data_IF_878564869693
#
_entry.id   IF_878564869693
#
_cell.length_a   1.000
_cell.length_b   1.000
_cell.length_c   1.000
_cell.angle_alpha   90.00
_cell.angle_beta   90.00
_cell.angle_gamma   90.00
#
_symmetry.space_group_name_H-M   'P 1'
#
loop_
_entity.id
_entity.type
_entity.pdbx_description
1 polymer ?
#
# COMPACT_ATOMS: atom_id res chain seq x y z
N UNK A 1 21.79 25.22 -5.52
CA UNK A 1 20.66 25.08 -5.61
C UNK A 1 19.98 23.99 -4.20
N UNK A 2 19.12 24.00 -3.20
CA UNK A 2 18.77 23.05 -2.34
C UNK A 2 18.25 21.77 -3.40
N UNK A 3 18.59 20.78 -2.81
CA UNK A 3 17.91 19.60 -3.51
C UNK A 3 17.28 18.79 -2.55
N UNK A 4 16.10 18.51 -2.48
CA UNK A 4 14.36 17.85 -2.01
C UNK A 4 14.14 16.69 -2.70
N UNK A 5 14.61 15.75 -2.28
CA UNK A 5 14.42 14.33 -2.95
C UNK A 5 12.65 14.05 -2.81
N UNK A 6 12.00 13.13 -3.56
CA UNK A 6 10.48 13.00 -3.14
C UNK A 6 10.74 11.94 -1.90
N UNK A 7 11.46 10.89 -1.54
CA UNK A 7 11.62 10.29 -0.77
C UNK A 7 12.97 9.87 0.26
N UNK A 8 13.06 9.64 1.16
CA UNK A 8 14.18 9.76 2.07
C UNK A 8 13.86 8.21 3.05
N UNK A 9 14.74 7.55 3.27
CA UNK A 9 14.65 6.65 3.82
C UNK A 9 15.36 7.37 5.27
N UNK A 10 15.09 6.62 6.44
CA UNK A 10 15.30 7.09 8.28
C UNK A 10 15.79 5.91 8.58
N UNK A 11 17.18 5.92 9.01
CA UNK A 11 17.29 4.83 9.13
C UNK A 11 18.58 5.00 10.70
N UNK A 12 18.42 5.45 12.35
CA UNK A 12 18.62 6.41 12.92
C UNK A 12 18.24 5.80 14.46
N UNK A 13 17.56 4.39 14.26
CA UNK A 13 17.13 3.77 15.25
C UNK A 13 18.24 2.43 15.51
N UNK A 14 17.96 1.43 16.07
CA UNK A 14 18.28 -0.23 16.27
C UNK A 14 18.77 -0.96 14.91
N UNK A 15 18.59 -0.72 13.68
CA UNK A 15 18.48 -1.16 12.39
C UNK A 15 20.11 -1.73 12.47
N UNK A 16 21.14 -0.83 12.68
CA UNK A 16 22.75 -1.50 12.90
C UNK A 16 22.78 -2.45 13.97
N UNK A 17 22.46 -2.11 15.21
CA UNK A 17 22.70 -3.40 16.13
C UNK A 17 22.10 -4.44 15.68
N UNK A 18 20.88 -4.62 15.29
CA UNK A 18 20.06 -6.02 15.44
C UNK A 18 20.54 -6.40 14.01
N UNK A 19 21.15 -5.99 13.21
CA UNK A 19 22.02 -6.47 11.91
C UNK A 19 23.03 -7.19 12.43
N UNK A 20 23.88 -6.97 13.17
CA UNK A 20 24.83 -7.07 13.80
C UNK A 20 24.71 -8.37 14.50
N UNK A 21 23.87 -8.49 15.21
CA UNK A 21 23.57 -9.74 15.77
C UNK A 21 23.04 -10.31 15.28
N UNK A 22 22.19 -10.48 13.80
CA UNK A 22 21.89 -11.60 12.58
C UNK A 22 23.46 -12.01 12.44
N UNK A 23 24.34 -11.11 12.00
CA UNK A 23 25.68 -11.56 11.15
C UNK A 23 26.69 -12.22 12.60
N UNK A 24 26.32 -12.12 13.68
CA UNK A 24 26.99 -12.56 14.63
C UNK A 24 26.77 -13.77 15.09
N UNK A 25 25.40 -14.35 14.82
CA UNK A 25 24.27 -15.44 15.05
C UNK A 25 24.78 -16.78 14.32
N UNK A 26 25.42 -15.99 12.62
CA UNK A 26 26.06 -17.08 11.47
C UNK A 26 24.67 -17.12 10.66
N UNK A 27 23.36 -16.78 11.03
CA UNK A 27 22.00 -17.44 10.21
C UNK A 27 21.48 -15.98 9.65
N UNK A 28 21.78 -16.17 8.26
CA UNK A 28 21.13 -14.64 8.01
C UNK A 28 19.68 -15.40 6.77
N UNK A 29 19.22 -16.33 6.83
CA UNK A 29 18.17 -16.70 6.32
C UNK A 29 16.72 -16.97 7.06
N UNK A 30 15.85 -16.94 6.97
CA UNK A 30 14.27 -17.15 7.93
C UNK A 30 14.85 -17.95 8.89
N UNK A 31 14.87 -16.93 10.23
CA UNK A 31 15.16 -17.75 11.75
C UNK A 31 14.14 -16.47 12.65
N UNK A 32 15.12 -16.78 13.65
CA UNK A 32 14.35 -15.90 14.91
C UNK A 32 14.04 -14.61 14.74
N UNK A 33 14.53 -13.96 13.75
CA UNK A 33 14.48 -12.26 13.57
C UNK A 33 13.25 -11.93 12.38
N UNK A 34 12.95 -12.95 12.01
CA UNK A 34 11.86 -13.25 10.78
C UNK A 34 10.95 -13.48 11.78
N UNK A 35 10.80 -14.74 12.78
CA UNK A 35 9.44 -15.02 13.89
C UNK A 35 9.18 -13.68 14.52
N UNK A 36 10.37 -13.44 15.60
CA UNK A 36 9.95 -12.12 16.10
C UNK A 36 9.36 -11.03 15.12
N UNK A 37 9.65 -10.65 14.28
CA UNK A 37 9.02 -9.77 13.58
C UNK A 37 7.47 -9.92 13.34
N UNK A 38 7.38 -11.23 12.81
CA UNK A 38 6.11 -12.01 12.52
C UNK A 38 4.95 -11.41 13.58
N UNK A 39 6.06 -12.11 15.07
CA UNK A 39 5.11 -11.96 16.08
C UNK A 39 5.07 -10.45 16.65
N UNK A 40 5.97 -9.41 16.50
CA UNK A 40 5.71 -8.18 17.18
C UNK A 40 4.70 -7.32 15.75
N UNK A 41 4.55 -8.01 15.08
CA UNK A 41 3.80 -7.17 13.57
C UNK A 41 2.05 -7.67 13.69
N UNK A 42 1.80 -8.82 14.05
CA UNK A 42 0.56 -9.31 14.64
C UNK A 42 0.39 -8.85 15.28
N UNK A 43 1.25 -8.73 16.58
CA UNK A 43 0.54 -8.35 17.55
C UNK A 43 0.16 -6.56 17.42
N UNK A 44 0.91 -5.73 17.15
CA UNK A 44 0.32 -4.26 16.14
C UNK A 44 -0.62 -4.15 15.23
N UNK A 45 -0.90 -5.31 14.56
CA UNK A 45 -2.27 -5.32 13.79
C UNK A 45 -3.42 -6.03 14.32
N UNK A 46 -3.08 -6.71 15.58
CA UNK A 46 -4.42 -7.23 16.31
C UNK A 46 -4.54 -8.46 15.14
N UNK A 47 -3.89 -9.02 14.13
CA UNK A 47 -3.98 -10.36 13.43
C UNK A 47 -3.57 -11.63 14.33
N UNK A 48 -4.42 -12.94 14.28
CA UNK A 48 -3.95 -13.82 14.32
C UNK A 48 -2.39 -14.42 14.05
N UNK A 49 -2.44 -14.32 12.71
CA UNK A 49 -1.08 -14.56 11.91
C UNK A 49 -0.77 -13.25 11.10
N UNK A 50 0.93 -13.70 11.02
CA UNK A 50 1.48 -12.45 10.13
C UNK A 50 2.25 -13.65 9.40
N UNK A 51 3.05 -13.47 8.11
CA UNK A 51 4.43 -14.27 7.73
C UNK A 51 4.83 -12.96 6.74
N UNK A 52 6.05 -13.03 6.92
CA UNK A 52 6.81 -12.27 6.50
C UNK A 52 7.21 -12.67 4.92
N UNK A 53 7.44 -12.02 4.10
CA UNK A 53 7.87 -12.23 2.69
C UNK A 53 8.77 -11.46 2.32
N UNK A 54 9.17 -11.63 0.88
CA UNK A 54 10.22 -11.09 0.34
C UNK A 54 9.56 -9.79 -0.82
N UNK A 55 8.40 -9.70 -0.36
CA UNK A 55 7.57 -8.52 -1.10
C UNK A 55 6.21 -8.44 -0.65
N UNK A 56 5.25 -7.22 -0.87
CA UNK A 56 4.03 -7.20 -1.21
C UNK A 56 3.70 -7.84 -2.04
N UNK A 57 4.05 -7.74 -3.26
CA UNK A 57 3.72 -8.30 -4.52
C UNK A 57 4.08 -10.06 -3.96
N UNK A 58 4.93 -11.14 -3.40
CA UNK A 58 4.42 -11.80 -3.07
C UNK A 58 3.32 -12.37 -1.99
N UNK A 59 3.28 -11.37 -1.29
CA UNK A 59 2.23 -11.24 -0.31
C UNK A 59 0.67 -11.67 -0.70
N UNK A 60 0.46 -10.74 -1.79
CA UNK A 60 -0.86 -10.46 -2.58
C UNK A 60 -0.74 -12.36 -3.64
N UNK A 61 0.21 -12.46 -3.93
CA UNK A 61 0.34 -13.90 -4.81
C UNK A 61 -0.19 -14.89 -3.92
N UNK A 62 0.39 -14.99 -2.32
CA UNK A 62 0.32 -16.12 -1.69
C UNK A 62 -1.02 -16.35 -1.31
N UNK A 63 -1.73 -14.87 -1.14
CA UNK A 63 -3.46 -14.02 -0.65
C UNK A 63 -4.22 -14.69 -1.95
N UNK A 64 -3.75 -14.96 -2.97
CA UNK A 64 -4.82 -15.16 -3.91
C UNK A 64 -4.86 -16.81 -3.96
N UNK A 65 -3.59 -17.38 -4.00
CA UNK A 65 -3.14 -19.22 -4.12
C UNK A 65 -3.85 -19.19 -2.63
N UNK A 66 -3.72 -18.67 -1.69
CA UNK A 66 -4.66 -19.51 -0.50
C UNK A 66 -6.06 -19.67 -0.76
N UNK A 67 -6.43 -18.47 -1.27
CA UNK A 67 -8.12 -18.11 -1.45
C UNK A 67 -8.17 -19.51 -2.83
N UNK A 68 -7.83 -20.06 -3.16
CA UNK A 68 -7.62 -21.00 -4.25
C UNK A 68 -8.34 -20.15 -5.49
N UNK A 69 -8.06 -19.13 -5.73
CA UNK A 69 -7.68 -17.79 -7.68
C UNK A 69 -7.09 -18.83 -8.36
N UNK A 70 -7.78 -19.31 -9.64
CA UNK A 70 -7.04 -19.60 -10.84
C UNK A 70 -7.80 -19.52 -12.00
N UNK A 71 -7.49 -20.33 -12.78
CA UNK A 71 -8.20 -20.22 -14.52
C UNK A 71 -9.71 -20.04 -14.35
N UNK A 72 -10.28 -19.23 -15.25
CA UNK A 72 -11.31 -18.93 -15.37
C UNK A 72 -12.06 -18.31 -13.89
N UNK A 73 -11.51 -17.85 -13.04
CA UNK A 73 -11.74 -16.84 -12.05
C UNK A 73 -11.80 -15.62 -12.36
N UNK A 74 -12.14 -14.64 -11.56
CA UNK A 74 -12.56 -13.16 -11.84
C UNK A 74 -12.45 -12.67 -10.46
N UNK A 75 -11.18 -11.23 -10.64
CA UNK A 75 -11.11 -10.70 -9.22
C UNK A 75 -11.20 -9.19 -9.69
N UNK A 76 -11.31 -8.52 -8.96
CA UNK A 76 -12.15 -7.14 -8.88
C UNK A 76 -10.86 -6.32 -8.27
N UNK A 77 -10.16 -5.28 -9.01
CA UNK A 77 -9.44 -4.40 -8.56
C UNK A 77 -9.47 -2.88 -9.23
N UNK A 78 -9.31 -1.89 -8.46
CA UNK A 78 -9.21 -0.78 -8.64
C UNK A 78 -7.94 -0.31 -10.02
N UNK A 79 -8.70 0.51 -10.94
CA UNK A 79 -7.56 0.59 -12.19
C UNK A 79 -6.45 2.16 -11.75
N UNK A 80 -6.50 2.32 -10.26
CA UNK A 80 -5.69 3.52 -9.88
C UNK A 80 -4.99 2.71 -8.83
N UNK A 81 -3.79 2.08 -9.49
CA UNK A 81 -3.32 1.06 -8.16
C UNK A 81 -1.73 1.05 -8.89
N UNK A 82 -0.98 0.56 -8.26
CA UNK A 82 0.42 -0.12 -8.85
C UNK A 82 0.37 -1.19 -9.70
N UNK A 83 0.88 -1.89 -10.65
CA UNK A 83 0.77 -3.07 -11.49
C UNK A 83 0.36 -4.30 -10.21
N UNK A 84 1.19 -4.43 -9.59
CA UNK A 84 1.08 -6.17 -8.32
C UNK A 84 -0.12 -5.73 -8.14
N UNK A 85 -0.79 -5.08 -7.90
CA UNK A 85 -2.38 -5.81 -7.71
C UNK A 85 -2.61 -6.71 -8.32
N UNK A 86 -2.68 -6.25 -10.09
CA UNK A 86 -3.69 -6.47 -11.04
C UNK A 86 -2.82 -7.85 -11.42
N UNK A 87 -1.07 -7.79 -11.23
CA UNK A 87 -0.56 -9.06 -11.98
C UNK A 87 -0.44 -10.13 -11.10
N UNK A 88 -0.55 -10.67 -9.78
CA UNK A 88 -0.72 -11.76 -9.22
C UNK A 88 -1.98 -12.05 -9.50
N UNK A 89 -2.86 -11.61 -9.43
CA UNK A 89 -4.21 -12.41 -10.65
C UNK A 89 -3.84 -12.88 -11.57
N UNK A 90 -3.09 -12.51 -12.32
CA UNK A 90 -2.75 -13.17 -13.94
C UNK A 90 -1.79 -13.92 -13.79
N UNK A 91 -0.36 -13.99 -12.47
CA UNK A 91 0.33 -15.01 -12.35
C UNK A 91 -0.47 -16.42 -12.34
N UNK A 92 -1.60 -16.52 -11.83
CA UNK A 92 -2.47 -17.62 -11.26
C UNK A 92 -3.42 -18.09 -12.40
N UNK A 93 -3.42 -17.35 -13.26
CA UNK A 93 -4.44 -17.53 -14.86
C UNK A 93 -5.79 -17.08 -14.70
N UNK A 94 -6.35 -16.11 -13.76
CA UNK A 94 -7.25 -15.38 -13.45
C UNK A 94 -7.40 -14.21 -14.36
N UNK A 95 -8.82 -13.76 -14.04
CA UNK A 95 -8.62 -12.34 -14.88
C UNK A 95 -9.03 -11.06 -13.82
N UNK A 96 -8.59 -9.77 -14.28
CA UNK A 96 -8.56 -8.65 -13.13
C UNK A 96 -9.74 -8.45 -13.97
N UNK A 97 -11.22 -8.02 -13.35
CA UNK A 97 -12.18 -6.66 -13.66
C UNK A 97 -11.44 -5.95 -12.54
N UNK A 98 -11.09 -4.51 -13.68
CA UNK A 98 -11.02 -3.21 -13.17
C UNK A 98 -12.08 -2.04 -12.93
N UNK A 99 -11.75 -1.49 -11.50
CA UNK A 99 -12.90 -0.78 -11.18
C UNK A 99 -12.49 1.01 -11.76
N UNK A 100 -13.07 2.27 -11.54
CA UNK A 100 -12.91 3.08 -11.63
C UNK A 100 -12.72 3.62 -10.01
N UNK A 101 -12.30 4.39 -9.60
CA UNK A 101 -12.32 4.98 -8.66
C UNK A 101 -12.73 6.47 -7.94
N UNK A 102 -13.57 6.67 -6.76
CA UNK A 102 -13.87 8.18 -6.69
C UNK A 102 -12.59 9.00 -6.82
N UNK A 103 -13.08 10.47 -7.43
CA UNK A 103 -12.26 11.51 -7.66
C UNK A 103 -11.60 12.26 -6.04
N UNK A 104 -10.45 12.60 -6.11
CA UNK A 104 -10.25 12.90 -4.83
C UNK A 104 -9.83 12.03 -3.53
N UNK A 105 -10.06 10.67 -3.77
CA UNK A 105 -9.79 9.68 -2.89
C UNK A 105 -8.92 9.01 -3.32
N UNK A 106 -9.21 8.60 -5.13
CA UNK A 106 -8.63 7.69 -6.07
C UNK A 106 -9.02 5.96 -4.81
N UNK A 107 -9.96 5.84 -4.23
CA UNK A 107 -10.55 4.81 -3.44
C UNK A 107 -11.72 4.17 -4.07
N UNK A 108 -12.04 3.01 -4.28
CA UNK A 108 -13.09 2.34 -4.51
C UNK A 108 -14.34 2.24 -3.74
N UNK A 109 -15.51 2.89 -3.85
CA UNK A 109 -16.55 3.76 -2.87
C UNK A 109 -17.70 2.43 -3.05
N UNK A 110 -18.64 2.01 -2.13
CA UNK A 110 -19.50 1.47 -2.23
C UNK A 110 -20.31 1.02 -3.19
N UNK A 111 -21.05 2.49 -4.25
CA UNK A 111 -21.80 2.22 -5.07
C UNK A 111 -20.92 1.91 -6.39
N UNK A 112 -19.45 1.82 -6.95
CA UNK A 112 -18.61 1.34 -7.65
C UNK A 112 -18.93 -0.15 -7.35
N UNK A 113 -18.45 -0.36 -6.00
CA UNK A 113 -17.98 -1.70 -6.25
C UNK A 113 -19.59 -2.83 -6.29
N UNK A 114 -20.80 -2.29 -5.92
CA UNK A 114 -21.91 -2.68 -6.47
C UNK A 114 -22.35 -3.01 -7.55
N UNK A 115 -22.21 -1.70 -8.29
CA UNK A 115 -22.39 -1.55 -9.95
C UNK A 115 -21.14 -2.56 -10.70
N UNK A 116 -20.35 -2.69 -9.97
CA UNK A 116 -19.08 -3.87 -10.56
C UNK A 116 -19.60 -5.34 -10.43
N UNK A 117 -20.35 -5.62 -9.27
CA UNK A 117 -20.85 -7.04 -9.07
C UNK A 117 -22.31 -7.35 -9.81
N UNK A 118 -22.89 -6.15 -9.88
CA UNK A 118 -24.67 -6.54 -10.89
C UNK A 118 -24.20 -7.10 -12.27
N UNK A 119 -23.09 -6.74 -12.61
CA UNK A 119 -22.19 -6.66 -14.23
C UNK A 119 -21.54 -7.79 -13.89
N UNK A 120 -20.70 -7.82 -12.86
CA UNK A 120 -20.11 -9.38 -13.00
C UNK A 120 -20.54 -10.03 -11.42
N UNK A 121 -21.20 -11.36 -11.85
CA UNK A 121 -21.94 -11.96 -10.45
C UNK A 121 -20.94 -13.08 -10.22
N UNK A 122 -19.80 -13.54 -10.73
CA UNK A 122 -19.24 -14.69 -10.80
C UNK A 122 -17.67 -13.79 -10.15
N UNK A 123 -17.88 -13.16 -9.58
CA UNK A 123 -16.78 -12.45 -8.88
C UNK A 123 -16.18 -13.73 -7.65
N UNK A 124 -14.88 -13.46 -7.64
CA UNK A 124 -13.96 -14.81 -6.31
C UNK A 124 -13.62 -13.62 -5.35
N UNK A 125 -12.84 -12.84 -5.18
CA UNK A 125 -12.34 -12.17 -4.69
C UNK A 125 -12.40 -10.57 -5.09
N UNK A 126 -12.01 -9.17 -3.93
CA UNK A 126 -11.82 -8.16 -4.64
C UNK A 126 -10.68 -7.61 -4.11
N UNK A 127 -9.57 -6.60 -4.71
CA UNK A 127 -8.29 -6.21 -3.60
C UNK A 127 -8.48 -4.72 -3.94
N UNK A 128 -9.16 -4.31 -2.68
CA UNK A 128 -9.15 -3.11 -2.31
C UNK A 128 -7.79 -2.33 -1.81
N UNK A 129 -7.28 -1.54 -2.62
CA UNK A 129 -6.19 -0.83 -2.54
C UNK A 129 -6.51 0.47 -1.43
N UNK A 130 -5.41 0.54 -0.30
CA UNK A 130 -5.73 1.45 0.53
C UNK A 130 -4.82 2.45 0.17
N UNK A 131 -5.16 3.33 -0.81
CA UNK A 131 -4.84 4.45 -1.86
C UNK A 131 -3.68 5.49 -0.80
N UNK A 132 -2.12 5.76 -1.19
CA UNK A 132 -1.59 6.92 -0.28
C UNK A 132 -1.41 6.62 1.16
N UNK A 133 -2.23 5.45 1.78
CA UNK A 133 -2.08 5.50 2.95
C UNK A 133 -3.55 5.80 3.49
N UNK A 134 -4.47 5.93 2.70
CA UNK A 134 -5.98 6.27 3.00
C UNK A 134 -6.42 4.47 3.18
N UNK A 135 -6.91 4.55 4.55
CA UNK A 135 -7.52 3.02 4.11
C UNK A 135 -9.10 3.41 3.24
N UNK A 136 -8.86 2.64 2.54
CA UNK A 136 -10.44 2.01 1.89
C UNK A 136 -11.73 1.96 2.90
N UNK A 137 -12.76 2.24 2.51
CA UNK A 137 -13.90 2.35 2.92
C UNK A 137 -14.36 1.08 3.63
N UNK A 138 -13.49 -0.08 3.99
CA UNK A 138 -14.19 -1.26 4.16
C UNK A 138 -15.28 -1.41 5.54
N UNK A 139 -15.35 -0.17 6.25
CA UNK A 139 -16.21 -0.50 7.74
C UNK A 139 -16.96 0.68 7.18
N UNK A 140 -18.44 0.23 7.47
CA UNK A 140 -19.51 1.07 7.51
C UNK A 140 -19.45 2.36 8.67
N UNK A 141 -19.62 3.28 8.36
CA UNK A 141 -19.80 4.61 9.01
C UNK A 141 -21.01 4.98 9.54
N UNK A 142 -22.39 4.64 9.77
CA UNK A 142 -23.23 5.21 9.90
C UNK A 142 -23.99 5.70 8.82
N UNK A 143 -23.29 6.09 7.82
CA UNK A 143 -23.89 6.62 6.35
C UNK A 143 -24.07 5.83 5.24
N UNK A 144 -22.42 5.17 4.94
CA UNK A 144 -22.14 4.53 3.90
C UNK A 144 -21.96 3.11 4.37
N UNK A 145 -22.13 1.83 3.55
CA UNK A 145 -21.63 0.66 4.02
C UNK A 145 -20.82 0.63 3.34
N UNK A 146 -20.26 -0.33 4.30
CA UNK A 146 -18.83 -0.95 4.16
C UNK A 146 -18.42 -1.85 3.22
N UNK A 147 -17.48 -1.50 2.70
CA UNK A 147 -17.16 -2.80 1.37
C UNK A 147 -17.06 -4.08 1.43
N UNK A 148 -16.51 -4.69 3.05
CA UNK A 148 -16.50 -5.94 4.07
C UNK A 148 -18.27 -6.36 4.08
N UNK A 149 -18.72 -6.03 4.35
CA UNK A 149 -20.13 -6.07 4.36
C UNK A 149 -20.99 -6.42 2.68
N UNK A 150 -20.62 -5.52 1.96
CA UNK A 150 -20.91 -5.63 0.67
C UNK A 150 -20.43 -7.11 0.28
N UNK A 151 -19.27 -7.42 0.51
CA UNK A 151 -18.14 -8.53 -0.62
C UNK A 151 -18.89 -9.64 0.37
N UNK A 152 -18.95 -9.73 1.66
CA UNK A 152 -19.60 -10.63 2.48
C UNK A 152 -20.94 -11.45 1.85
N UNK A 153 -22.01 -10.67 1.95
CA UNK A 153 -23.04 -10.64 1.50
C UNK A 153 -23.26 -11.29 -0.16
N UNK A 154 -22.33 -11.23 -0.91
CA UNK A 154 -21.91 -11.67 -1.99
C UNK A 154 -21.05 -12.70 -2.39
N UNK A 155 -20.40 -13.43 -0.79
CA UNK A 155 -19.58 -14.29 -1.02
C UNK A 155 -18.05 -13.74 -1.35
N UNK A 156 -17.63 -12.77 -1.75
CA UNK A 156 -16.33 -12.30 -2.16
C UNK A 156 -15.38 -12.25 -0.91
N UNK A 157 -14.41 -12.75 -1.46
CA UNK A 157 -13.49 -12.70 -0.39
C UNK A 157 -12.73 -11.05 -0.54
N UNK A 158 -12.19 -10.97 0.45
CA UNK A 158 -11.29 -9.53 0.24
C UNK A 158 -9.87 -9.62 0.73
N UNK A 159 -8.91 -9.47 -0.02
CA UNK A 159 -7.43 -9.03 -0.24
C UNK A 159 -7.10 -7.68 -0.22
N UNK A 160 -6.60 -7.39 1.09
CA UNK A 160 -6.33 -5.70 1.36
C UNK A 160 -5.02 -5.68 0.61
N UNK A 161 -4.45 -4.70 -0.24
CA UNK A 161 -3.55 -3.94 -0.93
C UNK A 161 -3.01 -2.98 0.17
N UNK A 162 -2.56 -2.95 1.11
CA UNK A 162 -2.03 -2.35 2.23
C UNK A 162 -0.45 -1.30 2.18
N UNK A 163 -0.23 -2.09 0.46
CA UNK A 163 1.26 -1.35 0.73
C UNK A 163 1.76 0.18 0.61
N UNK A 164 0.72 1.00 0.81
CA UNK A 164 0.92 2.00 1.80
C UNK A 164 0.26 2.24 3.05
N UNK A 165 -0.11 1.23 3.56
CA UNK A 165 -1.46 1.73 4.59
C UNK A 165 -0.98 1.39 5.78
N UNK A 166 0.44 1.19 6.41
CA UNK A 166 0.93 0.97 7.60
C UNK A 166 1.59 1.96 8.47
N UNK A 167 1.47 2.64 9.79
CA UNK A 167 -0.41 2.50 10.39
C UNK A 167 -1.22 2.88 9.81
N UNK A 168 -2.00 2.47 9.36
CA UNK A 168 -3.15 3.50 8.92
C UNK A 168 -4.26 2.17 9.99
N UNK A 169 -5.85 3.19 9.71
CA UNK A 169 -6.64 2.77 10.79
C UNK A 169 -7.51 3.16 9.47
N UNK A 170 -9.17 2.48 9.65
CA UNK A 170 -10.14 2.34 8.93
C UNK A 170 -11.25 2.47 9.98
N UNK A 171 -11.82 3.82 10.65
CA UNK A 171 -12.73 4.00 11.46
C UNK A 171 -12.17 4.03 12.79
N UNK A 172 -10.87 3.95 12.91
CA UNK A 172 -10.19 3.90 14.27
C UNK A 172 -9.60 2.44 14.70
N UNK A 173 -9.99 0.82 13.87
CA UNK A 173 -9.56 0.33 13.64
C UNK A 173 -8.43 0.15 12.90
N UNK A 174 -7.13 -0.60 13.19
CA UNK A 174 -5.87 -0.69 12.73
C UNK A 174 -6.34 -1.81 11.34
N UNK A 175 -5.57 -0.92 10.07
CA UNK A 175 -5.84 -1.91 9.14
C UNK A 175 -4.47 -3.13 9.10
N UNK A 176 -4.90 -4.43 8.56
CA UNK A 176 -4.00 -5.62 9.09
C UNK A 176 -4.86 -7.06 9.82
N UNK A 177 -6.26 -6.61 10.05
CA UNK A 177 -7.09 -7.78 10.21
C UNK A 177 -8.46 -6.90 10.19
N UNK A 178 -9.03 -6.14 8.75
CA UNK A 178 -10.48 -6.35 8.39
C UNK A 178 -10.80 -7.04 7.45
N UNK A 179 -10.31 -7.25 6.64
CA UNK A 179 -10.56 -8.15 4.96
C UNK A 179 -10.14 -9.78 6.07
N UNK A 180 -10.30 -10.90 4.69
CA UNK A 180 -9.69 -11.90 4.69
C UNK A 180 -8.54 -12.14 5.25
N UNK A 181 -7.68 -11.51 4.56
CA UNK A 181 -6.29 -11.09 4.03
C UNK A 181 -5.71 -9.68 4.18
N UNK A 182 -4.47 -9.52 4.51
CA UNK A 182 -4.16 -8.04 4.49
C UNK A 182 -2.82 -8.13 3.88
N UNK A 183 -2.36 -7.68 2.71
CA UNK A 183 -0.71 -7.53 2.82
C UNK A 183 0.17 -5.89 2.90
N UNK A 184 0.95 -6.19 3.09
CA UNK A 184 1.81 -5.08 3.46
C UNK A 184 3.28 -4.81 3.08
N UNK A 185 3.40 -3.69 1.64
CA UNK A 185 5.10 -3.50 1.83
C UNK A 185 6.03 -3.14 2.51
N UNK A 186 7.40 -3.52 2.66
CA UNK A 186 8.38 -2.91 3.67
C UNK A 186 9.58 -2.40 2.28
N UNK A 187 9.10 -2.25 0.98
CA UNK A 187 10.35 -1.42 0.36
C UNK A 187 10.69 -0.11 0.25
N UNK A 188 11.63 0.15 0.22
CA UNK A 188 12.37 1.30 0.20
C UNK A 188 12.38 2.54 0.34
N UNK A 189 10.78 3.01 0.00
CA UNK A 189 10.12 4.14 0.32
C UNK A 189 8.70 4.26 1.07
N UNK A 190 8.68 3.29 1.73
CA UNK A 190 7.54 2.76 2.54
C UNK A 190 7.61 3.49 3.52
N UNK A 191 6.34 3.83 4.34
CA UNK A 191 6.61 4.23 5.92
C UNK A 191 7.34 3.57 6.72
N UNK A 192 7.81 2.01 6.78
CA UNK A 192 8.64 1.28 7.47
C UNK A 192 9.58 0.74 6.53
N UNK A 193 10.71 0.25 6.66
CA UNK A 193 11.46 -0.41 5.50
C UNK A 193 12.39 -1.65 6.00
N UNK A 194 12.30 -2.65 4.92
CA UNK A 194 13.49 -4.01 4.92
C UNK A 194 14.03 -4.07 4.10
N UNK A 195 14.25 -2.42 3.02
CA UNK A 195 14.70 -2.36 1.93
C UNK A 195 14.21 -3.58 0.61
N UNK A 196 13.96 -4.49 1.11
CA UNK A 196 12.80 -5.06 0.17
C UNK A 196 11.59 -6.00 1.40
N UNK A 197 10.96 -6.33 1.05
CA UNK A 197 9.88 -6.97 2.13
C UNK A 197 8.59 -7.07 1.84
N UNK A 198 8.21 -7.60 2.59
CA UNK A 198 6.45 -7.55 3.04
C UNK A 198 5.98 -8.30 3.72
N UNK A 199 4.75 -8.36 4.65
CA UNK A 199 4.07 -9.27 5.33
C UNK A 199 2.73 -9.35 4.42
N UNK A 200 2.22 -10.86 5.00
CA UNK A 200 0.92 -11.02 4.65
C UNK A 200 0.35 -11.38 6.05
N UNK A 201 -1.00 -10.90 6.97
CA UNK A 201 -1.55 -11.31 7.35
C UNK A 201 -3.38 -11.78 7.63
N UNK A 202 -3.73 -12.21 8.20
CA UNK A 202 -4.79 -13.70 8.44
C UNK A 202 -5.10 -14.18 9.89
N UNK A 203 -6.41 -13.78 10.16
CA UNK A 203 -7.07 -14.55 11.30
C UNK A 203 -7.37 -16.53 10.97
N UNK A 204 -7.20 -16.13 9.94
CA UNK A 204 -7.91 -17.81 9.28
C UNK A 204 -6.13 -18.71 9.32
N UNK A 205 -6.65 -19.67 9.91
CA UNK A 205 -5.51 -20.62 10.04
C UNK A 205 -5.38 -21.61 9.19
N UNK A 206 -6.39 -21.77 8.07
CA UNK A 206 -6.08 -22.82 7.18
C UNK A 206 -4.96 -22.04 5.60
N UNK A 207 -5.08 -20.70 5.93
CA UNK A 207 -4.88 -19.41 5.19
C UNK A 207 -3.37 -18.95 5.10
N UNK A 208 -3.30 -19.31 7.14
CA UNK A 208 -2.12 -19.25 7.32
C UNK A 208 -1.01 -20.43 7.08
N UNK A 209 -1.46 -21.46 7.13
CA UNK A 209 -1.25 -22.66 6.84
C UNK A 209 -0.46 -22.78 5.57
N UNK A 210 -1.18 -22.62 4.76
CA UNK A 210 -1.21 -22.70 3.14
C UNK A 210 -0.40 -21.97 2.73
N UNK A 211 -0.05 -20.45 3.20
CA UNK A 211 0.79 -19.20 2.60
C UNK A 211 2.18 -19.55 3.46
N UNK A 212 2.13 -20.41 4.51
CA UNK A 212 3.61 -20.38 5.25
C UNK A 212 4.22 -21.70 4.37
N UNK A 213 3.33 -22.77 4.16
CA UNK A 213 4.10 -23.47 2.95
C UNK A 213 4.11 -23.36 1.77
N UNK A 214 3.68 -22.79 0.98
CA UNK A 214 3.76 -22.40 -0.15
C UNK A 214 4.71 -21.10 -0.70
N UNK A 215 5.10 -20.03 0.62
CA UNK A 215 6.23 -19.15 0.73
C UNK A 215 7.76 -19.79 0.46
N UNK A 216 7.85 -20.74 1.00
CA UNK A 216 9.02 -21.86 0.66
C UNK A 216 8.85 -23.39 -0.04
N UNK A 217 8.74 -23.23 -0.92
CA UNK A 217 8.62 -24.44 -2.26
C UNK A 217 7.72 -25.61 -1.84
N UNK A 218 6.74 -25.27 -1.25
CA UNK A 218 5.71 -25.85 -0.71
C UNK A 218 5.94 -27.09 0.04
N UNK A 219 7.46 -26.99 0.68
CA UNK A 219 7.75 -27.42 1.85
C UNK A 219 6.98 -27.63 2.75
N UNK A 220 6.43 -28.85 3.57
CA UNK A 220 5.77 -29.09 4.51
C UNK A 220 6.63 -28.77 5.80
N UNK A 221 7.81 -28.24 5.96
CA UNK A 221 8.06 -27.93 7.24
C UNK A 221 8.97 -26.77 7.41
N UNK A 222 9.24 -26.36 8.34
CA UNK A 222 9.91 -24.86 8.68
C UNK A 222 11.49 -25.45 8.52
N UNK A 223 12.50 -24.23 8.40
CA UNK A 223 13.54 -24.65 7.53
C UNK A 223 14.34 -24.54 8.80
N UNK A 224 14.08 -23.82 10.20
CA UNK A 224 14.74 -23.63 11.30
C UNK A 224 14.44 -25.19 12.11
N UNK A 225 13.07 -25.76 12.12
CA UNK A 225 13.29 -26.71 12.82
C UNK A 225 14.38 -27.80 12.47
N UNK A 226 14.24 -27.80 11.08
CA UNK A 226 15.36 -28.33 10.98
C UNK A 226 16.82 -28.68 11.37
N UNK A 227 17.12 -27.58 11.84
CA UNK A 227 18.72 -27.53 12.21
C UNK A 227 18.24 -27.26 13.91
N UNK A 228 17.30 -26.81 14.39
CA UNK A 228 17.09 -27.04 16.10
C UNK A 228 16.50 -27.15 16.85
N UNK A 229 15.72 -28.58 16.05
CA UNK A 229 14.95 -29.48 16.70
C UNK A 229 15.98 -30.69 17.61
N UNK A 230 15.59 -31.08 18.62
CA UNK A 230 16.26 -32.54 19.33
C UNK A 230 16.13 -33.17 18.40
N UNK A 231 15.52 -33.50 18.00
CA UNK A 231 14.96 -34.77 16.84
C UNK A 231 15.51 -34.22 15.32
N UNK A 232 16.77 -34.49 14.90
CA UNK A 232 16.80 -34.15 13.41
C UNK A 232 15.80 -35.22 12.75
N UNK A 233 14.72 -34.58 12.24
CA UNK A 233 14.01 -35.08 11.37
C UNK A 233 14.17 -34.94 9.94
N UNK A 234 15.02 -36.70 9.20
CA UNK A 234 15.68 -36.11 8.32
C UNK A 234 14.65 -36.53 6.93
N UNK A 235 13.41 -36.40 7.33
CA UNK A 235 12.56 -36.25 5.74
C UNK A 235 12.01 -34.97 5.98
N UNK A 236 11.32 -34.26 4.60
CA UNK A 236 10.97 -33.82 4.56
C UNK A 236 9.89 -33.89 2.91
N UNK A 237 8.93 -32.94 2.92
CA UNK A 237 7.76 -33.76 1.80
C UNK A 237 7.61 -31.81 0.68
N UNK A 238 7.24 -32.20 -0.60
CA UNK A 238 6.87 -31.27 -0.86
C UNK A 238 5.39 -31.24 -1.58
N UNK A 239 4.28 -30.74 -1.10
CA UNK A 239 3.22 -30.98 -0.44
C UNK A 239 2.49 -30.50 -1.96
N UNK A 240 3.30 -29.09 -2.36
CA UNK A 240 2.41 -28.15 -3.53
C UNK A 240 3.93 -27.66 -4.64
N UNK A 241 3.62 -26.62 -5.55
CA UNK A 241 4.92 -26.77 -5.90
C UNK A 241 4.74 -24.74 -5.79
N UNK A 242 5.46 -24.59 -4.56
CA UNK A 242 5.49 -23.60 -3.56
C UNK A 242 6.21 -22.40 -4.54
N UNK A 243 6.54 -21.87 -3.85
CA UNK A 243 7.55 -20.37 -4.17
C UNK A 243 8.35 -20.42 -3.27
N UNK A 244 9.34 -19.20 -3.79
CA UNK A 244 10.89 -18.79 -2.98
C UNK A 244 10.35 -17.55 -2.48
N UNK A 245 9.89 -17.66 -1.75
CA UNK A 245 9.21 -15.57 -1.06
C UNK A 245 9.82 -15.09 0.31
N UNK A 246 10.03 -16.44 0.97
CA UNK A 246 10.44 -15.85 1.99
C UNK A 246 10.94 -14.94 2.60
N UNK A 247 11.18 -14.54 3.36
CA UNK A 247 11.96 -12.96 3.81
C UNK A 247 13.36 -13.51 4.87
N UNK A 248 14.61 -13.24 4.45
CA UNK A 248 15.86 -12.97 5.23
C UNK A 248 15.56 -12.37 6.47
N UNK A 249 16.22 -13.34 7.41
CA UNK A 249 16.94 -12.76 9.13
C UNK A 249 17.56 -11.21 9.11
N UNK A 250 18.36 -11.22 7.85
CA UNK A 250 19.18 -9.36 7.60
C UNK A 250 17.67 -8.27 7.18
N UNK A 251 16.84 -9.04 6.35
CA UNK A 251 15.79 -8.07 6.55
C UNK A 251 14.82 -7.95 7.49
N UNK A 252 14.31 -8.80 8.16
CA UNK A 252 13.55 -8.68 9.48
C UNK A 252 14.25 -8.10 10.79
N UNK A 253 15.37 -8.07 10.84
CA UNK A 253 16.35 -7.00 11.95
C UNK A 253 15.83 -5.94 11.41
N UNK A 254 15.97 -5.04 10.01
CA UNK A 254 15.80 -3.79 9.95
C UNK A 254 14.24 -3.60 10.07
N UNK A 255 13.50 -4.66 9.43
CA UNK A 255 12.00 -4.04 9.90
C UNK A 255 11.61 -4.15 11.78
N UNK A 256 12.39 -4.87 12.46
CA UNK A 256 11.93 -4.53 13.57
C UNK A 256 12.75 -3.66 14.50
N UNK A 257 13.78 -2.76 13.97
CA UNK A 257 14.46 -1.39 14.10
C UNK A 257 12.99 -0.44 13.81
N UNK A 258 12.52 -0.46 12.80
CA UNK A 258 11.62 0.22 12.15
C UNK A 258 10.27 -0.03 12.44
N UNK A 259 9.80 -1.35 12.82
CA UNK A 259 8.58 -0.95 13.75
C UNK A 259 8.17 -0.76 14.67
N UNK A 260 9.50 -0.23 15.64
CA UNK A 260 9.55 0.39 17.47
C UNK A 260 9.65 2.08 16.87
N UNK A 261 9.35 2.17 15.69
CA UNK A 261 9.26 3.69 15.67
C UNK A 261 8.31 3.68 14.58
N UNK A 262 7.46 2.69 13.96
CA UNK A 262 6.41 3.24 13.00
C UNK A 262 5.66 4.14 13.10
N UNK A 263 4.83 4.51 14.59
CA UNK A 263 3.83 5.50 15.10
C UNK A 263 4.71 7.08 15.15
N UNK A 264 5.71 6.75 15.41
CA UNK A 264 6.57 8.37 15.21
C UNK A 264 6.90 8.89 14.11
N UNK A 265 6.86 8.03 13.20
CA UNK A 265 7.05 7.77 11.99
C UNK A 265 6.07 8.61 11.14
N UNK A 266 4.80 7.98 11.32
CA UNK A 266 3.40 8.14 10.91
C UNK A 266 3.24 9.67 12.42
N UNK A 267 3.33 10.18 12.49
CA UNK A 267 3.28 11.37 13.47
C UNK A 267 4.07 12.48 12.79
N UNK A 268 5.14 12.34 11.86
CA UNK A 268 5.81 12.97 11.45
C UNK A 268 5.78 13.02 9.95
N UNK A 269 4.97 12.45 9.55
CA UNK A 269 4.35 12.58 8.22
C UNK A 269 3.35 13.52 8.40
N UNK A 270 2.43 12.93 9.39
CA UNK A 270 1.18 14.00 10.07
C UNK A 270 0.94 15.35 9.66
N UNK A 271 2.48 15.21 10.30
CA UNK A 271 2.67 17.01 10.30
C UNK A 271 3.39 17.77 9.20
N UNK A 272 3.74 16.72 8.29
CA UNK A 272 4.05 17.48 7.07
C UNK A 272 2.71 17.53 6.16
N UNK A 273 1.99 16.50 6.54
CA UNK A 273 0.78 16.53 5.81
C UNK A 273 -0.13 17.93 6.00
N UNK A 274 -0.17 18.13 7.62
CA UNK A 274 -1.41 19.25 7.62
C UNK A 274 -0.38 20.63 7.59
N UNK A 275 1.11 20.80 7.54
CA UNK A 275 1.76 21.74 6.83
C UNK A 275 1.15 22.16 5.68
N UNK A 276 0.92 21.16 4.17
CA UNK A 276 0.51 21.61 2.98
C UNK A 276 -0.70 21.73 2.93
N UNK A 277 -1.84 20.74 3.64
CA UNK A 277 -3.31 21.57 3.86
C UNK A 277 -2.64 23.34 4.11
N UNK A 278 -2.67 23.22 5.20
CA UNK A 278 -2.53 25.26 6.21
C UNK A 278 -1.87 25.83 4.81
N UNK A 279 -0.59 25.64 4.19
CA UNK A 279 -0.18 26.54 2.98
C UNK A 279 -0.92 26.14 1.88
N UNK A 280 -1.24 25.48 0.86
CA UNK A 280 -1.89 25.03 -0.22
C UNK A 280 -3.61 25.47 -0.30
N UNK A 281 -4.07 25.33 1.19
CA UNK A 281 -5.56 25.75 0.85
C UNK A 281 -6.42 26.41 0.08
N UNK A 282 -5.42 27.43 -0.46
CA UNK A 282 -5.81 28.68 -0.86
C UNK A 282 -5.42 28.65 -2.44
N UNK A 283 -4.99 27.96 -3.20
CA UNK A 283 -4.63 27.69 -3.99
C UNK A 283 -5.91 27.33 -5.35
N UNK A 284 -6.49 27.83 -6.07
CA UNK A 284 -7.75 27.45 -6.98
C UNK A 284 -7.37 26.27 -8.15
N UNK A 285 -6.42 26.60 -8.50
CA UNK A 285 -5.82 25.48 -9.31
C UNK A 285 -5.25 23.88 -9.02
N UNK A 286 -5.36 23.82 -7.97
CA UNK A 286 -5.05 22.25 -7.23
C UNK A 286 -6.10 21.95 -6.45
N UNK A 287 -6.71 20.15 -6.61
CA UNK A 287 -7.33 20.12 -5.64
C UNK A 287 -6.37 18.99 -4.40
N UNK A 288 -6.30 19.16 -2.86
CA UNK A 288 -6.08 19.31 -2.03
C UNK A 288 -6.61 17.24 -1.64
N UNK A 289 -5.86 16.24 -1.35
CA UNK A 289 -6.41 15.22 -0.72
C UNK A 289 -8.07 15.34 0.10
N UNK A 290 -8.69 14.20 -0.61
CA UNK A 290 -9.97 14.34 0.40
C UNK A 290 -9.29 13.57 1.70
N UNK A 291 -10.21 13.68 2.77
CA UNK A 291 -9.40 12.69 4.03
C UNK A 291 -11.15 12.21 4.52
N UNK A 292 -10.94 10.84 4.18
CA UNK A 292 -12.38 10.44 4.76
C UNK A 292 -12.73 9.81 6.41
N UNK A 293 -11.37 9.61 7.12
CA UNK A 293 -11.62 9.54 8.35
C UNK A 293 -10.81 10.79 9.15
N UNK A 294 -10.46 10.31 10.20
CA UNK A 294 -9.38 11.47 10.85
C UNK A 294 -8.22 11.39 10.35
N UNK A 295 -7.60 12.76 10.30
CA UNK A 295 -6.02 12.93 10.09
C UNK A 295 -5.02 11.38 10.65
N UNK A 296 -5.29 11.78 11.86
CA UNK A 296 -4.26 10.59 12.47
C UNK A 296 -4.78 9.01 11.93
N UNK A 297 -5.57 8.54 11.69
CA UNK A 297 -6.25 7.07 10.91
C UNK A 297 -4.74 6.96 9.83
N UNK A 298 -4.59 8.19 8.46
CA UNK A 298 -3.84 8.03 7.69
C UNK A 298 -2.21 7.96 7.68
N UNK A 299 -1.52 6.93 7.07
CA UNK A 299 -0.03 6.84 6.85
C UNK A 299 0.75 7.68 6.35
N UNK A 300 0.14 8.59 5.70
CA UNK A 300 0.67 9.72 5.11
C UNK A 300 1.86 9.21 3.91
N UNK A 301 1.75 7.87 3.34
CA UNK A 301 2.67 7.53 2.65
C UNK A 301 3.09 8.61 0.70
N UNK A 302 2.24 8.71 0.76
CA UNK A 302 1.95 9.65 0.08
C UNK A 302 0.91 10.99 -0.40
N UNK A 303 1.52 12.33 -0.31
CA UNK A 303 1.10 13.37 -0.15
C UNK A 303 0.63 13.75 -1.79
N UNK A 304 -0.65 13.63 -2.66
CA UNK A 304 -0.84 13.75 -4.06
C UNK A 304 -2.11 14.70 -4.05
N UNK A 305 -1.07 15.99 -4.86
CA UNK A 305 -2.42 16.69 -5.26
C UNK A 305 -2.93 16.63 -6.69
N UNK A 306 -3.83 17.42 -7.14
CA UNK A 306 -4.24 17.16 -8.61
C UNK A 306 -4.58 18.58 -8.87
N UNK A 307 -3.58 18.15 -9.69
CA UNK A 307 -3.73 19.84 -10.70
C UNK A 307 -4.96 20.11 -11.58
N UNK A 308 -5.85 20.59 -11.17
CA UNK A 308 -7.26 20.76 -11.81
C UNK A 308 -7.60 21.37 -13.27
N UNK A 309 -8.55 21.96 -13.77
CA UNK A 309 -8.76 22.42 -14.99
C UNK A 309 -8.80 24.01 -14.68
N UNK A 310 -8.61 24.68 -13.67
CA UNK A 310 -8.03 25.69 -13.58
C UNK A 310 -6.81 26.15 -13.32
N UNK A 311 -6.20 25.30 -13.21
CA UNK A 311 -4.60 24.83 -13.14
C UNK A 311 -4.05 25.82 -14.94
N UNK A 312 -2.94 26.68 -14.65
CA UNK A 312 -2.32 27.28 -16.41
C UNK A 312 -1.49 26.40 -17.00
N UNK A 313 -0.91 25.23 -16.11
CA UNK A 313 -0.15 24.51 -16.26
C UNK A 313 -0.61 22.80 -16.42
N UNK A 314 -0.24 22.68 -17.09
CA UNK A 314 -0.12 20.88 -17.57
C UNK A 314 0.63 20.39 -16.07
N UNK A 315 0.12 18.72 -15.98
CA UNK A 315 0.98 18.64 -14.71
C UNK A 315 2.24 18.19 -15.15
N UNK A 316 2.53 17.90 -16.46
CA UNK A 316 4.21 17.44 -17.15
C UNK A 316 5.08 19.07 -16.87
N UNK A 317 4.69 20.18 -17.23
CA UNK A 317 4.80 21.12 -17.47
C UNK A 317 5.33 21.55 -15.83
N UNK A 318 4.15 21.38 -14.57
CA UNK A 318 4.63 21.81 -13.44
C UNK A 318 6.04 20.91 -12.76
N UNK A 319 5.37 19.20 -13.06
CA UNK A 319 7.32 18.81 -12.58
C UNK A 319 8.04 19.14 -12.90
N UNK A 320 8.19 19.58 -14.11
CA UNK A 320 9.95 20.37 -14.88
C UNK A 320 10.27 21.65 -13.76
N UNK A 321 9.09 22.25 -13.94
CA UNK A 321 9.59 23.32 -13.29
C UNK A 321 9.80 23.17 -11.90
N UNK A 322 8.92 22.01 -10.86
CA UNK A 322 9.54 21.48 -9.50
C UNK A 322 10.63 21.11 -9.88
N UNK A 323 11.14 20.35 -10.64
CA UNK A 323 12.56 19.23 -10.33
C UNK A 323 13.68 20.61 -11.02
N UNK A 324 13.20 21.66 -12.01
CA UNK A 324 14.19 22.57 -11.92
C UNK A 324 14.77 23.52 -10.44
N UNK A 325 13.68 23.98 -9.62
CA UNK A 325 13.97 24.30 -8.54
C UNK A 325 14.24 23.25 -7.30
N UNK A 326 14.77 22.08 -7.79
CA UNK A 326 15.54 21.06 -7.19
C UNK A 326 14.62 20.29 -6.09
N UNK A 327 12.82 20.44 -6.53
CA UNK A 327 12.06 19.41 -5.72
C UNK A 327 11.63 18.39 -6.72
N UNK A 328 12.13 17.16 -5.88
CA UNK A 328 12.18 15.53 -6.38
C UNK A 328 10.08 15.95 -6.19
N UNK A 329 9.65 15.35 -6.73
CA UNK A 329 7.90 14.57 -7.49
C UNK A 329 7.95 13.54 -7.90
N UNK A 330 6.82 12.73 -7.91
CA UNK A 330 6.43 11.54 -8.70
C UNK A 330 5.15 11.40 -8.89
N UNK A 331 4.54 10.43 -9.49
CA UNK A 331 2.74 10.24 -10.06
C UNK A 331 2.80 8.80 -9.71
N UNK A 332 1.69 8.94 -9.21
CA UNK A 332 0.73 7.78 -8.45
C UNK A 332 -0.76 7.72 -8.90
N UNK A 333 -0.96 6.95 -9.95
CA UNK A 333 0.19 6.29 -10.67
C UNK A 333 -0.59 6.36 -12.38
N UNK A 334 0.24 5.95 -13.43
CA UNK A 334 -0.64 5.84 -14.41
C UNK A 334 -1.83 4.60 -14.79
N UNK A 335 -2.85 5.07 -14.72
CA UNK A 335 -3.99 3.79 -14.23
C UNK A 335 -3.83 2.75 -15.06
N UNK A 336 -3.91 1.51 -14.90
CA UNK A 336 -3.48 0.26 -15.97
C UNK A 336 -4.60 -0.28 -16.87
N UNK A 337 -5.83 0.32 -16.92
CA UNK A 337 -6.52 0.51 -17.94
C UNK A 337 -5.69 1.20 -19.24
N UNK A 338 -4.60 2.25 -18.75
CA UNK A 338 -3.51 2.88 -19.65
C UNK A 338 -2.50 2.18 -20.18
N UNK A 339 -2.22 1.00 -19.29
CA UNK A 339 -1.00 0.17 -19.80
C UNK A 339 -1.56 -0.76 -20.98
N UNK A 340 -0.43 -0.69 -21.83
CA UNK A 340 -0.49 -1.50 -22.67
C UNK A 340 -1.01 -3.38 -23.06
N UNK A 341 -0.26 -3.76 -22.21
CA UNK A 341 -0.60 -5.50 -21.70
C UNK A 341 -2.02 -5.49 -21.19
N UNK A 342 -2.57 -4.90 -20.46
CA UNK A 342 -4.28 -4.75 -19.54
C UNK A 342 -4.90 -4.30 -20.72
N UNK A 343 -4.82 -3.21 -21.79
CA UNK A 343 -5.51 -2.07 -22.69
C UNK A 343 -6.19 -3.20 -23.82
N UNK A 344 -4.62 -3.69 -24.20
CA UNK A 344 -4.89 -4.60 -25.40
C UNK A 344 -5.81 -6.03 -25.49
N UNK A 345 -5.32 -7.06 -23.99
CA UNK A 345 -5.49 -8.24 -23.05
C UNK A 345 -7.21 -7.53 -23.25
N UNK A 346 -7.89 -6.44 -22.51
CA UNK A 346 -8.90 -6.50 -21.99
C UNK A 346 -10.16 -5.67 -22.79
N UNK A 347 -9.07 -5.41 -23.87
CA UNK A 347 -10.16 -4.05 -24.98
C UNK A 347 -10.54 -3.14 -23.71
N UNK A 348 -9.58 -2.48 -22.78
CA UNK A 348 -9.85 -1.36 -22.05
C UNK A 348 -9.81 0.15 -22.61
N UNK A 349 -11.21 0.41 -22.16
CA UNK A 349 -11.26 2.48 -22.95
C UNK A 349 -11.27 3.18 -21.72
N UNK A 350 -10.60 4.49 -22.13
CA UNK A 350 -10.36 5.27 -21.21
C UNK A 350 -11.50 6.06 -20.56
N UNK A 351 -13.00 5.82 -21.60
CA UNK A 351 -14.08 6.22 -21.45
C UNK A 351 -15.02 5.34 -20.06
N UNK A 352 -14.69 4.28 -20.19
CA UNK A 352 -15.01 3.23 -19.00
C UNK A 352 -14.41 3.37 -17.73
N UNK A 353 -13.63 4.48 -17.26
CA UNK A 353 -13.19 5.11 -16.32
C UNK A 353 -12.64 6.51 -15.88
N UNK A 354 -13.56 7.27 -15.77
CA UNK A 354 -13.29 8.95 -16.10
C UNK A 354 -13.08 9.61 -14.80
N UNK A 355 -12.88 8.77 -13.42
CA UNK A 355 -12.74 9.34 -12.06
C UNK A 355 -11.08 9.02 -12.62
N UNK A 356 -10.53 7.93 -12.45
CA UNK A 356 -8.83 7.75 -12.96
C UNK A 356 -8.44 8.65 -13.84
N UNK A 357 -9.14 8.67 -15.16
CA UNK A 357 -8.23 9.83 -15.93
C UNK A 357 -8.58 10.88 -16.24
N UNK A 358 -9.50 11.51 -15.14
CA UNK A 358 -9.28 13.01 -14.56
C UNK A 358 -8.50 12.77 -13.44
N UNK A 359 -7.86 12.21 -12.50
CA UNK A 359 -6.80 12.07 -11.65
C UNK A 359 -5.12 11.93 -12.42
N UNK A 360 -5.45 11.04 -12.91
CA UNK A 360 -4.19 10.61 -14.22
C UNK A 360 -3.89 12.19 -14.96
N UNK A 361 -4.62 12.69 -15.17
CA UNK A 361 -4.33 13.74 -15.99
C UNK A 361 -3.53 15.01 -15.47
N UNK A 362 -4.06 14.88 -13.72
CA UNK A 362 -3.46 16.32 -12.84
C UNK A 362 -2.71 16.04 -11.56
N UNK A 363 -2.70 14.54 -11.70
CA UNK A 363 -1.97 13.80 -10.16
C UNK A 363 -0.71 14.54 -9.91
N UNK A 364 0.01 14.33 -8.96
CA UNK A 364 0.96 15.03 -8.45
C UNK A 364 1.66 14.46 -6.94
N UNK A 365 2.71 13.31 -6.53
CA UNK A 365 2.57 13.22 -5.12
C UNK A 365 3.91 14.36 -5.36
N UNK A 366 4.38 15.05 -4.07
CA UNK A 366 4.77 16.47 -3.26
C UNK A 366 5.99 15.49 -2.29
N UNK A 367 6.94 15.83 -2.00
CA UNK A 367 7.97 15.04 -0.98
C UNK A 367 7.03 15.07 0.48
N UNK A 368 7.31 13.65 1.04
CA UNK A 368 6.85 13.44 2.15
C UNK A 368 7.72 12.31 3.38
N UNK A 369 8.15 12.35 4.17
CA UNK A 369 9.03 11.78 5.07
C UNK A 369 9.39 12.31 6.36
N UNK A 370 9.80 11.39 7.29
CA UNK A 370 9.60 12.27 8.36
C UNK A 370 10.81 13.12 8.83
N UNK A 371 11.64 13.08 8.27
CA UNK A 371 13.24 14.03 8.32
C UNK A 371 12.24 15.24 7.58
N UNK A 372 11.65 15.66 6.81
CA UNK A 372 11.35 16.91 6.18
C UNK A 372 11.31 17.75 6.75
N UNK A 373 12.02 19.18 6.84
CA UNK A 373 11.91 20.62 7.73
C UNK A 373 11.50 21.05 7.33
N UNK A 374 10.50 22.32 8.49
CA UNK A 374 9.66 23.13 8.06
C UNK A 374 10.58 24.34 7.04
N UNK A 375 11.46 24.42 6.98
CA UNK A 375 12.19 24.91 5.78
C UNK A 375 12.48 24.40 4.45
N UNK A 376 11.98 23.35 4.35
CA UNK A 376 12.07 22.42 3.17
C UNK A 376 10.41 22.62 2.86
N UNK A 377 9.52 22.28 3.75
CA UNK A 377 7.85 22.23 3.71
C UNK A 377 7.96 23.77 3.09
N UNK A 378 8.28 24.96 3.90
CA UNK A 378 8.24 26.25 3.39
C UNK A 378 8.30 26.30 1.99
N UNK A 379 10.13 26.05 1.47
CA UNK A 379 10.42 25.79 0.41
C UNK A 379 9.65 25.45 -0.83
N UNK A 380 9.08 24.35 -0.58
CA UNK A 380 7.94 23.57 -1.33
C UNK A 380 7.02 24.17 -1.58
N UNK A 381 6.16 25.18 -0.37
CA UNK A 381 5.21 25.88 -0.88
C UNK A 381 5.22 26.40 -1.62
N UNK A 382 6.28 27.68 -0.86
CA UNK A 382 6.53 28.86 -1.86
C UNK A 382 7.10 28.58 -3.38
N UNK A 383 7.57 27.65 -3.82
CA UNK A 383 6.98 27.08 -4.90
C UNK A 383 6.20 26.78 -5.98
N UNK A 384 5.51 25.65 -5.24
CA UNK A 384 4.34 25.52 -5.85
C UNK A 384 3.05 26.94 -6.21
N UNK A 385 2.97 27.82 -4.95
CA UNK A 385 2.34 29.03 -5.22
C UNK A 385 3.32 30.20 -6.76
N UNK A 386 4.67 30.21 -6.42
CA UNK A 386 4.97 30.79 -7.24
C UNK A 386 5.14 30.43 -8.54
N UNK A 387 4.91 28.77 -8.87
CA UNK A 387 4.62 28.25 -10.40
C UNK A 387 3.23 28.41 -10.73
N UNK A 388 2.23 28.33 -9.82
CA UNK A 388 0.98 28.20 -10.14
C UNK A 388 0.19 29.73 -10.40
N UNK A 389 0.65 30.58 -9.48
CA UNK A 389 0.21 31.77 -9.32
C UNK A 389 -0.31 32.02 -8.08
N UNK A 390 -0.62 33.03 -7.40
CA UNK A 390 -1.48 33.31 -6.32
C UNK A 390 -2.58 33.78 -6.47
N UNK A 391 -3.68 32.96 -6.32
CA UNK A 391 -5.45 33.35 -6.71
C UNK A 391 -5.78 34.05 -4.82
N UNK A 392 -6.86 34.69 -5.42
CA UNK A 392 -7.39 35.58 -4.02
C UNK A 392 -7.52 34.38 -2.76
N UNK A 393 -7.89 34.99 -1.22
CA UNK A 393 -7.98 34.44 -0.23
C UNK A 393 -9.43 33.48 -0.08
N UNK A 394 -9.81 32.92 -0.06
CA UNK A 394 -11.20 31.88 0.36
C UNK A 394 -11.39 31.98 1.86
N UNK A 395 -12.57 33.06 2.00
CA UNK A 395 -13.24 33.35 3.31
C UNK A 395 -13.69 31.71 3.76
N UNK A 396 -13.16 31.43 4.92
CA UNK A 396 -13.80 30.42 5.50
C UNK A 396 -14.33 29.36 5.17
N UNK A 397 -13.72 27.82 5.60
CA UNK A 397 -13.87 26.58 6.26
C UNK A 397 -13.21 26.41 7.13
N UNK A 398 -13.24 26.62 8.34
CA UNK A 398 -12.84 25.58 9.29
C UNK A 398 -14.27 25.89 10.56
N UNK A 399 -14.89 24.87 10.49
CA UNK A 399 -16.17 24.74 11.52
C UNK A 399 -16.18 23.20 11.74
#
# INVERSE_FOLDING_TARGET
MKKISFSKVVCDGNELKYIREVLESGWLTTAGKTQEFERRFSDIVGARFALAVNSCTAALHLALEALDVGPGDKVLVPTMTFTASAEVIRYLGADPVFLDVEYGTSLVTADILKSAIEHHPDIKAFIPVHFAGQAAPLLSNGKTEGLLEICKNNGIRIVEDAAHAFPSRCNGKIVGNIGDITCFSFYANKTITTGEGGMLTTDSEPIAKRAKVMRLHGINRDIWDRFTSEKPLIEYDVVAPGFKYNMPDISAAIGLAQLERAESMRVERERCAKYYFEKLCDIDSIDLPVILNNFSDHSWHIFSVILNDNSPLSRNHFVELMAERGIGTSIHYKPLHRMTYYKERYNLRPEDYPNAERIWKGCVSLPIYPSLSNDELDYICASIKDILGTQRPRHGILS
#
